data_IF_311868806140
#
_entry.id   IF_311868806140
#
_cell.length_a   1.000
_cell.length_b   1.000
_cell.length_c   1.000
_cell.angle_alpha   90.00
_cell.angle_beta   90.00
_cell.angle_gamma   90.00
#
_symmetry.space_group_name_H-M   'P 1'
#
loop_
_entity.id
_entity.type
_entity.pdbx_description
1 polymer ?
#
# COMPACT_ATOMS: atom_id res chain seq x y z
N UNK A 1 -8.56 14.36 -1.17
CA UNK A 1 -7.56 13.57 -0.82
C UNK A 1 -6.24 14.48 -0.11
N UNK A 2 -5.39 14.51 1.06
CA UNK A 2 -3.91 15.16 1.08
C UNK A 2 -3.15 14.06 1.36
N UNK A 3 -1.90 14.09 0.07
CA UNK A 3 -0.74 12.72 0.20
C UNK A 3 0.34 13.75 0.81
N UNK A 4 0.90 13.12 1.36
CA UNK A 4 2.35 13.50 2.29
C UNK A 4 3.36 12.23 1.96
N UNK A 5 4.46 12.59 1.77
CA UNK A 5 5.66 12.40 1.69
C UNK A 5 6.40 11.54 3.23
N UNK A 6 6.71 10.62 2.97
CA UNK A 6 7.62 10.51 4.36
C UNK A 6 9.22 9.08 3.75
N UNK A 7 10.17 9.38 4.72
CA UNK A 7 11.19 9.05 4.25
C UNK A 7 11.67 8.23 5.30
N UNK A 8 11.23 7.46 5.97
CA UNK A 8 11.67 7.12 7.37
C UNK A 8 11.45 5.93 7.35
N UNK A 9 11.72 5.25 8.19
CA UNK A 9 10.88 3.49 8.50
C UNK A 9 9.85 3.65 8.63
N UNK A 10 9.03 2.99 7.67
CA UNK A 10 7.84 2.99 7.21
C UNK A 10 7.04 1.66 8.53
N UNK A 11 7.98 1.07 9.09
CA UNK A 11 7.51 -0.10 10.48
C UNK A 11 7.41 0.79 11.19
N UNK A 12 7.99 2.06 11.35
CA UNK A 12 8.18 2.50 12.86
C UNK A 12 6.91 3.90 12.66
N UNK A 13 6.17 3.81 11.71
CA UNK A 13 5.12 4.90 11.51
C UNK A 13 3.66 4.57 12.07
N UNK A 14 3.97 5.25 13.49
CA UNK A 14 2.61 5.21 13.81
C UNK A 14 1.00 6.21 12.94
N UNK A 15 0.65 5.37 12.54
CA UNK A 15 -0.99 5.20 11.41
C UNK A 15 -1.97 4.26 11.28
N UNK A 16 -3.07 4.62 11.30
CA UNK A 16 -4.30 3.81 11.56
C UNK A 16 -4.14 2.63 10.47
N UNK A 17 -3.81 2.61 9.48
CA UNK A 17 -3.50 1.29 8.44
C UNK A 17 -2.23 1.99 7.89
N UNK A 18 -1.12 0.67 7.75
CA UNK A 18 0.13 0.55 6.49
C UNK A 18 0.01 -0.20 5.52
N UNK A 19 0.17 0.20 4.11
CA UNK A 19 0.01 -1.14 3.40
C UNK A 19 1.51 -1.56 2.91
N UNK A 20 1.23 -2.57 2.49
CA UNK A 20 2.63 -2.96 2.72
C UNK A 20 2.31 -4.34 1.15
N UNK A 21 3.46 -4.10 -0.04
CA UNK A 21 3.40 -4.77 -1.11
C UNK A 21 4.15 -6.15 -1.05
N UNK A 22 3.75 -7.23 -1.13
CA UNK A 22 4.29 -8.64 -1.17
C UNK A 22 4.01 -8.90 -2.52
N UNK A 23 5.36 -9.32 -3.07
CA UNK A 23 6.16 -10.61 -3.97
C UNK A 23 5.36 -12.24 -3.82
N UNK A 24 5.30 -12.93 -5.04
CA UNK A 24 5.36 -14.42 -4.98
C UNK A 24 6.88 -14.97 -4.34
N UNK A 25 6.75 -16.28 -4.59
CA UNK A 25 8.16 -16.92 -4.57
C UNK A 25 8.97 -16.30 -3.12
N UNK A 26 10.21 -16.55 -3.16
CA UNK A 26 11.21 -16.69 -1.98
C UNK A 26 11.92 -14.78 -1.90
N UNK A 27 11.20 -13.98 -2.81
CA UNK A 27 12.07 -12.69 -2.46
C UNK A 27 10.72 -11.81 -2.18
N UNK A 28 10.08 -11.56 -1.28
CA UNK A 28 8.95 -10.95 -1.18
C UNK A 28 8.70 -9.49 -0.85
N UNK A 29 10.32 -8.87 -0.97
CA UNK A 29 10.16 -7.61 -1.17
C UNK A 29 11.15 -6.99 -0.13
N UNK A 30 11.71 -5.85 -0.47
CA UNK A 30 12.60 -5.56 1.18
C UNK A 30 11.54 -4.99 2.53
N UNK A 31 10.69 -4.31 1.57
CA UNK A 31 9.86 -3.73 3.14
C UNK A 31 9.04 -5.46 3.47
N UNK A 32 8.32 -5.86 2.85
CA UNK A 32 7.92 -7.30 3.43
C UNK A 32 8.55 -7.99 3.93
N UNK A 33 9.99 -8.14 3.32
CA UNK A 33 10.78 -9.27 4.41
C UNK A 33 11.20 -8.23 5.76
N UNK A 34 11.33 -7.11 5.62
CA UNK A 34 11.60 -6.17 7.20
C UNK A 34 10.40 -6.49 8.01
N UNK A 35 9.36 -6.49 7.27
CA UNK A 35 7.84 -6.58 7.94
C UNK A 35 8.03 -8.16 8.85
N UNK A 36 8.33 -9.18 8.17
CA UNK A 36 8.25 -10.31 8.40
C UNK A 36 9.10 -10.73 9.49
N UNK A 37 10.46 -10.25 9.73
CA UNK A 37 11.36 -10.52 10.43
C UNK A 37 10.84 -9.32 11.61
N UNK A 38 10.36 -7.99 11.55
CA UNK A 38 9.57 -7.76 13.26
C UNK A 38 8.73 -8.13 13.22
N UNK A 39 7.48 -8.81 12.89
CA UNK A 39 6.51 -9.60 13.66
C UNK A 39 6.75 -11.03 13.68
N UNK A 40 8.15 -11.50 14.23
CA UNK A 40 8.69 -12.47 14.55
C UNK A 40 7.92 -14.05 13.53
N UNK A 41 7.89 -13.87 12.15
CA UNK A 41 7.88 -14.30 11.06
C UNK A 41 6.19 -14.57 10.56
N UNK A 42 5.49 -13.40 10.78
CA UNK A 42 4.34 -13.60 10.55
C UNK A 42 3.99 -14.04 9.24
N UNK A 43 4.65 -12.66 8.54
CA UNK A 43 4.24 -12.72 6.93
C UNK A 43 4.79 -14.54 6.34
N UNK A 44 5.71 -15.03 6.54
CA UNK A 44 5.53 -16.58 5.72
C UNK A 44 4.81 -17.30 6.80
N UNK A 45 4.19 -17.30 7.79
CA UNK A 45 3.26 -18.31 8.07
C UNK A 45 1.75 -18.12 6.99
N UNK A 46 1.54 -16.96 7.50
CA UNK A 46 0.49 -16.30 6.74
C UNK A 46 0.53 -17.11 5.28
N UNK A 47 1.45 -16.91 4.50
CA UNK A 47 1.70 -17.80 3.29
C UNK A 47 1.61 -18.84 3.50
N UNK A 48 2.31 -19.74 4.26
CA UNK A 48 2.25 -21.22 4.49
C UNK A 48 1.08 -21.61 4.63
N UNK A 49 0.26 -21.33 5.70
CA UNK A 49 -1.11 -21.56 5.89
C UNK A 49 -2.14 -21.32 4.51
N UNK A 50 -1.77 -20.42 3.46
CA UNK A 50 -3.01 -20.19 2.81
C UNK A 50 -3.99 -19.03 2.84
N UNK A 51 -3.69 -18.48 4.76
CA UNK A 51 -3.96 -16.98 4.63
C UNK A 51 -4.14 -15.72 3.51
N UNK A 52 -3.08 -16.27 3.56
CA UNK A 52 -2.69 -14.97 2.31
C UNK A 52 -2.10 -15.39 1.23
N UNK A 53 -2.55 -14.89 -0.02
CA UNK A 53 -1.06 -15.17 -1.27
C UNK A 53 -0.64 -13.83 -2.36
N UNK A 54 0.39 -14.10 -2.15
CA UNK A 54 0.89 -12.95 -2.54
C UNK A 54 0.18 -12.69 -4.05
N UNK A 55 -0.36 -13.36 -5.03
CA UNK A 55 -0.91 -13.19 -5.94
C UNK A 55 -1.32 -11.81 -6.07
N UNK A 56 -1.28 -11.94 -7.72
CA UNK A 56 -1.70 -9.81 -7.90
C UNK A 56 -2.87 -9.54 -7.56
N UNK A 57 -3.03 -8.59 -6.35
CA UNK A 57 -4.41 -7.82 -6.34
C UNK A 57 -5.26 -8.38 -5.10
N UNK A 58 -4.66 -9.39 -4.74
CA UNK A 58 -4.92 -10.23 -2.90
C UNK A 58 -4.55 -9.33 -2.16
N UNK A 59 -5.15 -9.49 -0.97
CA UNK A 59 -5.45 -8.56 0.04
C UNK A 59 -5.87 -9.33 1.14
N UNK A 60 -4.94 -9.24 2.17
CA UNK A 60 -5.48 -9.45 4.24
C UNK A 60 -5.07 -8.38 4.39
N UNK A 61 -5.85 -7.94 5.63
CA UNK A 61 -5.70 -7.50 6.76
C UNK A 61 -5.22 -7.69 8.13
N UNK A 62 -4.33 -7.26 8.62
CA UNK A 62 -3.78 -7.85 10.02
C UNK A 62 -3.61 -7.11 10.83
N UNK A 63 -4.34 -7.27 12.24
CA UNK A 63 -4.92 -5.98 13.00
C UNK A 63 -3.54 -6.31 14.06
N UNK A 64 -3.09 -5.08 14.97
CA UNK A 64 -2.19 -5.31 15.41
C UNK A 64 -0.51 -6.29 15.63
N UNK A 65 -0.17 -6.39 14.81
CA UNK A 65 0.79 -6.76 14.09
C UNK A 65 2.26 -6.66 15.31
N UNK A 66 2.94 -7.04 15.74
CA UNK A 66 4.12 -7.29 16.37
C UNK A 66 5.36 -6.43 15.78
N UNK A 67 5.80 -5.18 16.49
CA UNK A 67 7.38 -4.88 15.71
C UNK A 67 6.92 -3.87 15.01
N UNK A 68 5.58 -3.95 14.64
CA UNK A 68 5.39 -2.79 13.76
C UNK A 68 4.12 -1.54 14.99
N UNK A 69 4.50 0.12 14.44
CA UNK A 69 3.85 0.89 15.16
C UNK A 69 2.61 0.92 14.21
N UNK A 70 1.98 0.50 13.19
CA UNK A 70 0.89 0.88 12.58
C UNK A 70 -0.06 -0.34 13.43
N UNK A 71 -1.37 0.71 13.96
CA UNK A 71 -2.94 -0.45 14.35
C UNK A 71 -2.89 -1.82 13.34
N UNK A 72 -2.50 -1.49 11.94
CA UNK A 72 -3.07 -2.08 11.12
C UNK A 72 -2.29 -2.72 9.85
N UNK A 73 -2.16 -3.22 9.64
CA UNK A 73 -1.38 -4.04 8.04
C UNK A 73 -1.75 -4.52 6.85
N UNK A 74 -2.14 -4.04 5.91
CA UNK A 74 -2.72 -4.41 4.78
C UNK A 74 -1.93 -4.96 3.92
N UNK A 75 -1.58 -6.18 3.78
CA UNK A 75 -0.80 -6.62 2.71
C UNK A 75 -1.40 -6.89 1.09
N UNK A 76 -0.89 -6.60 0.31
CA UNK A 76 -1.31 -6.12 -0.78
C UNK A 76 -0.41 -7.45 -2.13
N UNK A 77 -1.05 -8.21 -2.84
CA UNK A 77 -0.34 -9.25 -3.87
C UNK A 77 0.41 -8.20 -4.85
N UNK A 78 1.61 -8.11 -4.95
CA UNK A 78 2.14 -7.85 -6.40
C UNK A 78 2.34 -8.96 -7.61
N UNK A 79 1.92 -10.17 -7.09
CA UNK A 79 2.46 -11.57 -7.99
C UNK A 79 4.00 -11.95 -7.96
N UNK A 80 4.06 -12.34 -9.56
CA UNK A 80 4.98 -12.83 -9.77
C UNK A 80 6.03 -11.60 -10.05
N UNK A 81 7.51 -11.45 -9.26
CA UNK A 81 8.73 -10.43 -9.54
C UNK A 81 9.05 -10.43 -10.84
N UNK A 82 8.90 -11.35 -11.82
CA UNK A 82 10.25 -11.55 -13.04
C UNK A 82 8.77 -11.08 -14.31
N UNK A 83 7.95 -11.02 -13.43
CA UNK A 83 6.54 -10.35 -14.63
C UNK A 83 6.28 -9.31 -14.14
N UNK A 84 6.59 -8.93 -13.38
CA UNK A 84 5.92 -7.13 -12.68
C UNK A 84 6.20 -5.99 -13.77
N UNK A 85 5.51 -5.29 -13.55
CA UNK A 85 5.37 -4.45 -14.46
C UNK A 85 4.70 -2.93 -14.15
N UNK A 86 4.67 -1.92 -15.23
CA UNK A 86 3.60 -0.90 -14.92
C UNK A 86 2.06 -1.15 -14.46
N UNK A 87 1.66 -1.61 -15.36
CA UNK A 87 0.00 -2.16 -15.25
C UNK A 87 -0.01 -2.95 -14.10
N UNK A 88 0.58 -3.48 -13.50
CA UNK A 88 0.71 -4.94 -12.32
C UNK A 88 0.61 -3.70 -11.54
N UNK A 89 1.68 -3.08 -11.43
CA UNK A 89 1.63 -2.08 -9.90
C UNK A 89 0.46 -1.59 -10.14
N UNK A 90 0.16 -0.60 -10.90
CA UNK A 90 -1.17 0.42 -10.88
C UNK A 90 -2.30 -0.72 -10.42
N UNK A 91 -2.63 -1.47 -11.25
CA UNK A 91 -3.80 -2.45 -10.66
C UNK A 91 -3.68 -2.99 -8.79
N UNK A 92 -2.09 -3.16 -8.71
CA UNK A 92 -2.41 -3.33 -7.09
C UNK A 92 -2.31 -2.36 -6.47
N UNK A 93 -1.86 -1.11 -6.54
CA UNK A 93 -1.68 0.02 -5.90
C UNK A 93 -4.17 0.29 -5.64
N UNK A 94 -4.86 0.22 -7.33
CA UNK A 94 -5.72 0.28 -7.10
C UNK A 94 -6.53 -0.44 -6.14
N UNK A 95 -6.43 -1.69 -5.86
CA UNK A 95 -6.90 -3.49 -5.39
C UNK A 95 -6.78 -2.31 -3.94
N UNK A 96 -5.27 -1.82 -3.35
CA UNK A 96 -4.63 -1.54 -2.23
C UNK A 96 -6.17 -0.11 -1.62
N UNK A 97 -6.09 0.89 -2.61
CA UNK A 97 -6.68 1.80 -2.27
C UNK A 97 -8.47 1.85 -2.28
N UNK A 98 -8.55 0.45 -3.13
CA UNK A 98 -10.37 0.43 -2.64
C UNK A 98 -10.45 -0.55 -1.12
N UNK A 99 -9.63 -1.24 -0.98
CA UNK A 99 -9.52 -1.66 0.73
C UNK A 99 -9.38 -0.42 1.89
N UNK A 100 -8.83 0.44 1.35
CA UNK A 100 -8.29 1.47 2.17
C UNK A 100 -9.86 2.35 2.21
N UNK A 101 -10.62 2.43 1.24
CA UNK A 101 -11.39 3.71 0.98
C UNK A 101 -12.65 2.78 1.55
N UNK A 102 -13.30 1.53 2.00
CA UNK A 102 -13.48 0.22 2.45
C UNK A 102 -13.82 0.45 3.41
N UNK A 103 -12.36 0.43 4.74
CA UNK A 103 -12.61 0.20 5.79
C UNK A 103 -12.59 2.00 6.41
N UNK A 104 -12.48 1.91 8.08
CA UNK A 104 -12.33 2.47 8.72
C UNK A 104 -11.34 3.47 8.84
N UNK A 105 -10.96 3.97 7.81
CA UNK A 105 -9.46 4.58 7.77
C UNK A 105 -9.93 6.01 7.60
N UNK A 106 -9.56 7.31 8.08
CA UNK A 106 -9.17 8.79 7.63
C UNK A 106 -8.15 9.01 7.24
N UNK A 107 -7.19 8.26 7.76
CA UNK A 107 -5.63 8.04 7.24
C UNK A 107 -4.77 6.87 7.14
N UNK A 108 -3.83 6.70 6.26
CA UNK A 108 -3.92 5.63 5.81
C UNK A 108 -1.67 6.00 5.40
N UNK A 109 -1.33 5.47 5.20
CA UNK A 109 0.50 4.99 4.96
C UNK A 109 0.04 3.66 4.00
N UNK A 110 1.10 3.95 2.70
CA UNK A 110 1.61 3.29 1.81
C UNK A 110 2.97 3.03 1.74
N UNK A 111 3.35 1.70 1.57
CA UNK A 111 4.91 1.41 0.75
C UNK A 111 5.12 1.54 -0.33
N UNK A 112 3.61 1.61 -1.23
CA UNK A 112 3.94 0.98 -2.56
C UNK A 112 4.92 2.18 -3.24
N UNK A 113 5.17 3.50 -2.97
CA UNK A 113 5.64 4.15 -3.39
C UNK A 113 7.16 4.02 -3.78
N UNK A 114 7.49 2.52 -2.79
CA UNK A 114 9.00 2.38 -2.71
C UNK A 114 8.97 1.07 -3.51
N UNK A 115 8.30 0.57 -4.18
CA UNK A 115 8.56 -0.43 -4.80
C UNK A 115 8.64 -0.27 -6.11
N UNK A 116 10.13 -1.27 -6.71
CA UNK A 116 10.86 -0.83 -8.06
C UNK A 116 10.24 -1.60 -8.99
N UNK A 117 9.76 -0.58 -9.64
CA UNK A 117 9.16 -1.12 -10.86
C UNK A 117 9.93 -0.96 -12.51
N UNK A 118 10.06 -2.10 -13.14
CA UNK A 118 11.19 -1.94 -14.18
C UNK A 118 11.02 -1.03 -15.54
N UNK A 119 11.96 -0.17 -15.58
CA UNK A 119 11.85 1.16 -16.35
C UNK A 119 11.19 2.75 -15.91
N UNK A 120 10.89 2.36 -14.59
CA UNK A 120 10.13 3.12 -13.98
C UNK A 120 11.47 4.07 -12.67
N UNK A 121 11.09 5.26 -12.74
CA UNK A 121 12.05 5.42 -11.65
C UNK A 121 10.91 5.85 -10.34
N UNK A 122 11.44 6.55 -8.99
CA UNK A 122 10.97 6.50 -7.49
C UNK A 122 9.62 7.45 -7.49
N UNK A 123 9.83 8.33 -9.17
CA UNK A 123 8.87 9.29 -8.48
C UNK A 123 7.50 8.75 -9.62
N UNK A 124 7.71 8.30 -10.25
CA UNK A 124 6.81 7.87 -11.24
C UNK A 124 5.51 7.10 -10.36
N UNK A 125 6.34 6.09 -9.34
CA UNK A 125 5.75 4.89 -8.80
C UNK A 125 5.01 5.85 -7.60
N UNK A 126 5.58 6.83 -6.90
CA UNK A 126 4.81 7.78 -6.00
C UNK A 126 3.83 8.28 -6.73
N UNK A 127 3.88 8.97 -7.65
CA UNK A 127 2.69 9.55 -8.11
C UNK A 127 1.82 8.40 -8.77
N UNK A 128 1.93 7.50 -9.03
CA UNK A 128 0.65 6.24 -10.01
C UNK A 128 0.19 5.80 -8.64
N UNK A 129 0.45 5.52 -7.27
CA UNK A 129 0.14 5.34 -6.31
C UNK A 129 -0.68 6.09 -5.65
N UNK A 130 -0.37 7.18 -5.95
CA UNK A 130 -1.36 8.74 -5.18
C UNK A 130 -2.12 8.63 -6.05
N UNK A 131 -2.23 8.62 -7.23
CA UNK A 131 -3.79 8.56 -8.77
C UNK A 131 -4.48 7.24 -8.41
N UNK A 132 -3.90 6.33 -8.10
CA UNK A 132 -4.58 5.12 -8.22
C UNK A 132 -5.67 5.05 -6.89
N UNK A 133 -4.63 5.73 -5.52
CA UNK A 133 -5.42 5.32 -4.65
C UNK A 133 -6.63 6.69 -4.79
N UNK A 134 -6.25 7.78 -5.27
CA UNK A 134 -7.41 8.81 -5.26
C UNK A 134 -8.34 8.57 -6.40
N UNK A 135 -8.30 7.75 -7.32
CA UNK A 135 -8.90 7.08 -8.13
C UNK A 135 -9.99 6.23 -7.74
N UNK A 136 -9.46 5.26 -7.22
CA UNK A 136 -10.10 4.26 -5.82
C UNK A 136 -10.91 4.50 -4.86
N UNK A 137 -11.32 5.98 -4.28
CA UNK A 137 -11.95 6.92 -3.38
C UNK A 137 -12.56 7.22 -4.34
N UNK A 138 -12.56 7.45 -5.44
CA UNK A 138 -13.25 8.16 -5.93
C UNK A 138 -14.64 7.87 -6.19
N UNK A 139 -15.86 8.41 -5.97
CA UNK A 139 -17.06 7.91 -5.56
C UNK A 139 -18.05 8.87 -6.59
N UNK A 140 -18.59 8.18 -7.65
CA UNK A 140 -20.05 8.87 -8.34
C UNK A 140 -21.52 8.75 -7.51
N UNK A 141 -21.11 10.12 -7.08
CA UNK A 141 -22.16 10.58 -5.81
C UNK A 141 -23.37 10.59 -6.60
N UNK A 142 -23.97 10.41 -7.87
CA UNK A 142 -25.15 10.32 -8.24
C UNK A 142 -25.67 9.85 -8.04
N UNK A 143 -25.36 8.41 -7.44
CA UNK A 143 -26.24 7.15 -7.47
C UNK A 143 -26.23 6.22 -6.04
N UNK A 144 -24.85 6.91 -4.88
CA UNK A 144 -24.89 5.98 -3.90
C UNK A 144 -25.76 7.14 -3.08
N UNK A 145 -26.70 6.92 -2.42
CA UNK A 145 -27.48 7.11 -1.46
C UNK A 145 -26.87 7.00 0.44
N UNK A 146 -25.41 6.69 0.42
CA UNK A 146 -25.13 6.46 1.54
C UNK A 146 -23.54 6.95 1.75
N UNK A 147 -23.06 7.77 2.57
CA UNK A 147 -21.77 8.30 2.38
C UNK A 147 -20.89 7.00 3.66
N UNK A 148 -19.71 6.44 3.80
CA UNK A 148 -19.23 5.86 4.94
C UNK A 148 -19.01 6.99 5.78
N UNK A 149 -19.44 6.35 7.01
CA UNK A 149 -18.72 7.15 8.46
C UNK A 149 -17.74 7.60 8.34
N UNK A 150 -16.60 7.15 7.26
CA UNK A 150 -15.15 7.87 7.43
C UNK A 150 -14.59 7.21 6.65
N UNK A 151 -14.40 8.81 5.79
CA UNK A 151 -13.54 8.22 4.29
C UNK A 151 -12.24 8.59 4.03
N UNK A 152 -11.50 8.27 3.53
CA UNK A 152 -9.63 8.50 3.65
C UNK A 152 -9.43 9.71 3.17
N UNK A 153 -8.97 10.56 4.45
CA UNK A 153 -8.79 11.81 3.86
C UNK A 153 -6.95 12.58 3.61
N UNK A 154 -6.61 11.37 3.91
CA UNK A 154 -4.51 11.70 4.03
C UNK A 154 -4.49 10.06 3.79
N UNK A 155 -3.74 9.95 2.68
CA UNK A 155 -2.48 9.04 2.52
C UNK A 155 -0.85 9.49 2.34
N UNK A 156 0.07 9.08 3.44
CA UNK A 156 1.45 9.02 3.55
C UNK A 156 1.80 7.75 2.43
N UNK A 157 2.72 8.58 1.71
CA UNK A 157 3.61 7.97 0.64
C UNK A 157 4.94 7.67 1.40
N UNK A 158 5.16 6.17 1.79
CA UNK A 158 6.83 6.15 2.09
C UNK A 158 7.23 6.01 1.36
N UNK A 159 8.39 6.20 1.28
CA UNK A 159 9.66 6.62 0.06
C UNK A 159 10.98 6.45 0.15
N UNK A 160 11.68 6.26 -0.28
CA UNK A 160 13.23 6.20 -0.34
C UNK A 160 13.90 7.41 -0.60
N UNK A 161 13.44 8.16 -1.64
CA UNK A 161 14.02 9.34 -1.78
C UNK A 161 12.75 10.55 -2.11
N UNK A 162 13.21 11.82 -2.03
CA UNK A 162 12.82 12.73 -1.97
C UNK A 162 11.87 12.90 -3.35
N UNK A 163 10.31 12.84 -2.93
CA UNK A 163 9.48 13.27 -3.86
C UNK A 163 8.54 14.20 -4.27
N UNK A 164 8.83 15.30 -3.57
CA UNK A 164 7.95 16.28 -2.65
C UNK A 164 7.45 16.81 -4.47
N UNK A 165 7.99 16.95 -5.50
CA UNK A 165 7.79 17.74 -7.18
C UNK A 165 6.68 16.75 -7.48
N UNK A 166 6.66 15.38 -7.46
CA UNK A 166 5.92 14.44 -8.20
C UNK A 166 4.44 14.31 -7.53
N UNK A 167 4.58 14.41 -6.14
CA UNK A 167 3.40 14.71 -5.43
C UNK A 167 2.10 16.23 -5.90
N UNK A 168 2.97 17.26 -5.65
CA UNK A 168 2.12 18.45 -6.01
C UNK A 168 1.60 18.32 -7.45
N UNK A 169 2.22 17.14 -8.96
CA UNK A 169 1.20 16.88 -9.55
C UNK A 169 -0.07 16.18 -9.40
N UNK A 170 0.24 15.28 -8.54
CA UNK A 170 -0.92 14.57 -7.96
C UNK A 170 -2.15 15.03 -6.83
N UNK A 171 -2.64 16.15 -6.98
CA UNK A 171 -2.86 17.45 -6.25
C UNK A 171 -3.63 18.04 -7.14
N UNK A 172 -3.26 18.29 -8.51
CA UNK A 172 -3.99 18.65 -9.89
C UNK A 172 -4.91 18.02 -10.23
#
# INVERSE_FOLDING_TARGET
MKFIAHSGDPLQLATPCLVIGVFEHEHLGAIAEAFNLASGGLLKRLLAAGDFSAKLGRTLSVSEPSGVAAARVLLVGLGDPTRFDALKFQKAAIDAGRVLNLGPYSQAATTLGSVLVPNRQADWTARVCAIATRWACYRYTATVKAKPELELKTLTLCVTTPVEGALAQAHA
#
